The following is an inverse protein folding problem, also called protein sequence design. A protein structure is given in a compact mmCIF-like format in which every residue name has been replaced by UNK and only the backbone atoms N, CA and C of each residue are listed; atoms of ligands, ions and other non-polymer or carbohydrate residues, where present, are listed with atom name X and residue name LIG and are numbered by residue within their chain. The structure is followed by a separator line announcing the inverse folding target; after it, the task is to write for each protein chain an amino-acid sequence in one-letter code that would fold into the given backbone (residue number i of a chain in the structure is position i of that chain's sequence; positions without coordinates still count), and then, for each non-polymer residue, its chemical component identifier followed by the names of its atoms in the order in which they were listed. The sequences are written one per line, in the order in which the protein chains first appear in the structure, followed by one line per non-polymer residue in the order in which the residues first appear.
data_IF_482973149599
#
_entry.id   IF_482973149599
#
_cell.length_a   1.000
_cell.length_b   1.000
_cell.length_c   1.000
_cell.angle_alpha   90.00
_cell.angle_beta   90.00
_cell.angle_gamma   90.00
#
_symmetry.space_group_name_H-M   'P 1'
#
loop_
_entity.id
_entity.type
_entity.pdbx_description
1 polymer ?
#
# COMPACT_ATOMS: atom_id res chain seq x y z
N UNK A 1 22.00 5.78 -15.13
CA UNK A 1 20.27 5.81 -14.60
C UNK A 1 19.39 6.57 -15.51
N UNK A 2 18.03 5.00 -16.03
CA UNK A 2 17.69 4.84 -17.06
C UNK A 2 16.40 4.46 -17.18
N UNK A 3 15.38 5.19 -17.50
CA UNK A 3 13.73 5.18 -17.17
C UNK A 3 13.10 4.66 -18.83
N UNK A 4 12.69 3.73 -18.18
CA UNK A 4 12.22 2.60 -19.30
C UNK A 4 10.71 2.55 -19.66
N UNK A 5 9.71 3.11 -20.56
CA UNK A 5 8.77 3.03 -20.45
C UNK A 5 7.76 2.29 -21.49
N UNK A 6 7.21 1.63 -21.34
CA UNK A 6 6.09 0.13 -22.30
C UNK A 6 5.06 0.92 -22.72
N UNK A 7 5.33 0.95 -23.95
CA UNK A 7 4.57 0.80 -25.48
C UNK A 7 3.25 0.39 -25.01
N UNK A 8 1.93 1.12 -25.29
CA UNK A 8 0.31 0.38 -25.28
C UNK A 8 0.21 0.23 -26.64
N UNK A 9 0.42 1.29 -27.51
CA UNK A 9 -0.22 1.69 -28.82
C UNK A 9 0.85 2.54 -29.77
N UNK A 10 0.04 2.97 -30.54
CA UNK A 10 1.18 3.87 -31.35
C UNK A 10 1.43 5.35 -30.33
N UNK A 11 0.05 5.43 -29.53
CA UNK A 11 0.37 7.43 -28.96
C UNK A 11 0.63 6.94 -27.57
N UNK A 12 0.28 5.61 -26.45
CA UNK A 12 0.19 5.44 -25.67
C UNK A 12 1.16 4.66 -24.65
N UNK A 13 1.18 5.40 -23.78
CA UNK A 13 2.14 4.08 -22.61
C UNK A 13 1.40 3.53 -21.74
N UNK A 14 1.69 2.66 -21.11
CA UNK A 14 1.39 2.36 -19.88
C UNK A 14 1.71 2.99 -18.52
N UNK A 15 1.04 3.26 -17.68
CA UNK A 15 0.96 4.29 -16.85
C UNK A 15 1.95 3.79 -15.51
N UNK A 16 2.94 2.82 -15.97
CA UNK A 16 4.32 2.73 -15.10
C UNK A 16 5.86 2.73 -15.98
N UNK A 17 6.51 2.86 -15.11
CA UNK A 17 8.02 3.27 -15.70
C UNK A 17 9.01 2.15 -15.16
N UNK A 18 10.03 1.59 -15.60
CA UNK A 18 11.10 0.94 -14.47
C UNK A 18 12.54 1.75 -14.99
N UNK A 19 12.76 1.94 -13.89
CA UNK A 19 14.09 2.66 -13.39
C UNK A 19 15.26 2.08 -13.21
N UNK A 20 16.14 1.18 -14.17
CA UNK A 20 17.73 0.61 -14.53
C UNK A 20 18.68 1.14 -13.82
N UNK A 21 19.10 0.91 -12.88
CA UNK A 21 20.51 1.74 -12.22
C UNK A 21 21.75 0.25 -12.28
N UNK A 22 22.83 1.08 -12.36
CA UNK A 22 24.08 0.55 -12.39
C UNK A 22 24.35 -0.99 -11.51
N UNK A 23 24.67 -2.18 -11.38
CA UNK A 23 24.93 -3.36 -10.45
C UNK A 23 25.51 -2.64 -9.71
N UNK A 24 25.18 -3.65 -8.01
CA UNK A 24 25.61 -3.52 -6.96
C UNK A 24 27.14 -4.24 -7.22
N UNK A 25 27.79 -4.22 -7.30
CA UNK A 25 29.46 -4.50 -7.23
C UNK A 25 30.93 -4.19 -6.03
N UNK A 26 31.72 -4.89 -5.44
CA UNK A 26 32.47 -4.38 -4.77
C UNK A 26 33.74 -3.69 -5.23
N UNK A 27 34.17 -3.50 -6.30
CA UNK A 27 34.51 -2.36 -7.14
C UNK A 27 33.91 -1.79 -8.21
N UNK A 28 33.61 -0.60 -8.55
CA UNK A 28 33.15 0.05 -9.67
C UNK A 28 31.96 -0.13 -9.86
N UNK A 29 30.72 -1.01 -9.29
CA UNK A 29 29.09 -0.68 -8.70
C UNK A 29 28.84 0.67 -8.93
N UNK A 30 27.13 0.42 -7.85
CA UNK A 30 26.77 1.92 -7.88
C UNK A 30 27.19 1.62 -6.20
N UNK A 31 26.80 3.23 -5.92
CA UNK A 31 26.81 3.30 -4.77
C UNK A 31 25.35 3.33 -3.79
N UNK A 32 25.43 2.76 -2.82
CA UNK A 32 24.30 2.31 -1.90
C UNK A 32 23.66 3.62 -1.65
N UNK A 33 24.62 4.95 -1.07
CA UNK A 33 23.93 6.46 -1.48
C UNK A 33 23.06 6.96 -2.17
N UNK A 34 23.51 5.94 -3.72
CA UNK A 34 22.86 7.00 -4.66
C UNK A 34 21.58 6.09 -4.70
N UNK A 35 21.51 5.03 -4.52
CA UNK A 35 20.36 4.10 -4.83
C UNK A 35 19.41 4.73 -3.78
N UNK A 36 19.85 5.23 -2.55
CA UNK A 36 19.07 5.56 -1.34
C UNK A 36 18.56 6.65 -1.65
N UNK A 37 19.45 7.77 -2.39
CA UNK A 37 19.13 9.13 -3.47
C UNK A 37 17.81 8.96 -4.35
N UNK A 38 18.21 7.76 -5.05
CA UNK A 38 17.34 7.31 -6.45
C UNK A 38 16.24 7.07 -5.47
N UNK A 39 16.01 6.27 -4.71
CA UNK A 39 14.32 6.26 -3.74
C UNK A 39 13.95 7.56 -3.68
N UNK A 40 13.98 8.54 -3.36
CA UNK A 40 13.93 9.64 -2.93
C UNK A 40 13.53 10.78 -4.09
N UNK A 41 13.82 10.44 -4.99
CA UNK A 41 13.63 10.96 -6.37
C UNK A 41 14.83 12.06 -7.12
N UNK A 42 16.13 12.18 -6.09
CA UNK A 42 17.02 13.23 -6.14
C UNK A 42 17.95 12.76 -6.81
N UNK A 43 17.68 11.77 -8.05
CA UNK A 43 18.87 11.36 -8.92
C UNK A 43 17.95 11.50 -10.72
N UNK A 44 18.49 12.42 -11.47
CA UNK A 44 18.37 12.86 -12.83
C UNK A 44 18.37 11.61 -14.09
N UNK A 45 17.28 11.68 -14.87
CA UNK A 45 17.46 10.61 -15.85
C UNK A 45 18.53 11.08 -16.30
N UNK A 46 19.21 10.13 -17.45
CA UNK A 46 20.43 9.83 -17.66
C UNK A 46 22.03 10.51 -16.60
N UNK A 47 21.91 10.24 -15.34
CA UNK A 47 22.68 10.22 -14.73
C UNK A 47 23.89 9.21 -14.88
N UNK A 48 24.93 9.24 -14.48
CA UNK A 48 26.13 8.51 -15.06
C UNK A 48 26.49 8.05 -13.15
N UNK A 49 26.70 6.90 -12.70
CA UNK A 49 26.95 7.05 -11.37
C UNK A 49 28.21 6.68 -11.33
N UNK A 50 29.10 7.83 -10.55
CA UNK A 50 30.47 7.75 -10.22
C UNK A 50 31.11 6.64 -8.83
N UNK A 51 31.86 5.93 -9.67
CA UNK A 51 32.17 4.58 -8.93
C UNK A 51 33.19 5.12 -7.67
N UNK A 52 33.44 6.25 -7.36
CA UNK A 52 34.77 6.55 -6.67
C UNK A 52 33.81 7.42 -5.59
N UNK A 53 32.74 7.82 -6.02
CA UNK A 53 32.02 9.57 -4.78
C UNK A 53 30.56 9.18 -5.17
N UNK A 54 29.54 9.03 -4.02
CA UNK A 54 28.33 9.57 -4.33
C UNK A 54 28.24 10.51 -4.69
N UNK A 55 26.55 10.94 -5.44
CA UNK A 55 26.09 12.04 -5.77
C UNK A 55 25.62 13.26 -4.59
N UNK A 56 26.67 14.34 -4.37
CA UNK A 56 26.22 14.96 -3.87
C UNK A 56 24.49 15.93 -4.43
N UNK A 57 24.53 16.94 -3.41
CA UNK A 57 23.41 18.29 -3.78
C UNK A 57 24.12 19.08 -4.65
N UNK A 58 25.43 18.91 -5.04
CA UNK A 58 26.31 20.34 -5.62
C UNK A 58 25.99 19.59 -7.23
N UNK A 59 25.96 18.69 -7.44
CA UNK A 59 26.53 18.03 -8.41
C UNK A 59 25.28 17.94 -9.99
N UNK A 60 25.33 18.04 -10.96
CA UNK A 60 24.74 18.46 -11.91
C UNK A 60 23.41 17.30 -12.46
N UNK A 61 23.60 16.20 -12.00
CA UNK A 61 22.84 14.69 -11.92
C UNK A 61 22.04 14.66 -10.83
N UNK A 62 22.10 15.80 -9.46
CA UNK A 62 21.11 16.18 -8.41
C UNK A 62 20.03 17.00 -8.58
N UNK A 63 18.49 16.12 -8.43
CA UNK A 63 17.14 16.87 -8.42
C UNK A 63 17.06 17.13 -6.72
N UNK A 64 16.99 18.74 -6.86
CA UNK A 64 16.68 19.26 -5.57
C UNK A 64 15.64 19.53 -4.53
N UNK A 65 14.65 19.35 -5.76
CA UNK A 65 13.19 19.46 -5.41
C UNK A 65 12.59 18.01 -6.22
N UNK A 66 12.41 17.14 -5.52
CA UNK A 66 11.45 15.55 -6.47
C UNK A 66 10.34 15.65 -6.39
N UNK A 67 9.53 15.44 -7.49
CA UNK A 67 8.23 15.47 -7.33
C UNK A 67 7.74 14.40 -6.72
N UNK A 68 6.56 13.56 -6.66
CA UNK A 68 6.25 11.97 -6.34
C UNK A 68 6.41 11.17 -7.62
N UNK A 69 5.82 12.07 -8.57
CA UNK A 69 6.81 10.63 -9.92
C UNK A 69 7.60 10.45 -10.07
N UNK A 70 8.61 11.70 -9.79
CA UNK A 70 10.28 11.39 -9.54
C UNK A 70 10.55 9.85 -8.24
N UNK A 71 10.01 9.50 -7.62
CA UNK A 71 10.44 9.02 -6.25
C UNK A 71 10.14 7.68 -6.59
N UNK A 72 10.44 6.45 -6.22
CA UNK A 72 10.75 5.05 -6.65
C UNK A 72 9.16 4.65 -5.52
N UNK A 73 8.19 3.55 -6.61
CA UNK A 73 6.93 3.63 -5.62
C UNK A 73 7.35 2.10 -5.44
N UNK A 74 8.32 0.94 -6.15
CA UNK A 74 8.53 -0.03 -5.63
C UNK A 74 9.98 -0.44 -5.89
N UNK A 75 11.09 -0.68 -4.73
CA UNK A 75 12.22 -1.32 -4.64
C UNK A 75 11.69 -2.88 -5.07
N UNK A 76 12.60 -3.06 -6.19
CA UNK A 76 12.45 -4.84 -6.76
C UNK A 76 14.13 -4.77 -6.77
N UNK A 77 14.25 -5.75 -5.87
CA UNK A 77 15.84 -6.81 -5.79
C UNK A 77 16.03 -7.85 -6.78
N UNK A 78 16.50 -7.57 -7.95
CA UNK A 78 16.95 -8.69 -9.14
C UNK A 78 18.29 -9.45 -8.71
N UNK A 79 18.09 -10.73 -8.00
CA UNK A 79 19.53 -11.92 -7.88
C UNK A 79 18.78 -12.86 -8.57
N UNK A 80 20.29 -13.68 -9.00
CA UNK A 80 20.05 -14.78 -9.33
C UNK A 80 19.75 -15.91 -7.86
N UNK A 81 19.28 -16.91 -8.60
CA UNK A 81 19.24 -18.10 -7.55
C UNK A 81 20.59 -18.87 -6.77
N UNK A 82 21.68 -18.55 -7.64
CA UNK A 82 22.77 -18.48 -7.15
C UNK A 82 23.02 -17.35 -5.44
N UNK A 83 22.24 -16.68 -5.14
CA UNK A 83 22.55 -15.59 -4.16
C UNK A 83 23.77 -16.19 -3.49
N UNK A 84 23.83 -17.25 -2.88
CA UNK A 84 24.43 -17.80 -1.66
C UNK A 84 26.36 -17.67 -2.25
N UNK A 85 26.43 -17.49 -3.44
CA UNK A 85 27.61 -16.68 -3.81
C UNK A 85 28.11 -15.40 -3.89
N UNK A 86 27.06 -14.80 -3.46
CA UNK A 86 27.40 -13.29 -3.07
C UNK A 86 27.99 -13.00 -2.10
N UNK A 87 29.23 -12.20 -2.32
CA UNK A 87 29.95 -11.66 -1.46
C UNK A 87 28.99 -11.17 -0.07
N UNK A 88 29.35 -10.94 0.95
CA UNK A 88 28.61 -10.31 2.25
C UNK A 88 28.76 -8.68 2.47
N UNK A 89 29.20 -8.33 1.58
CA UNK A 89 30.00 -6.80 1.29
C UNK A 89 28.42 -6.16 0.24
N UNK A 90 27.97 -6.80 -0.50
CA UNK A 90 27.15 -6.87 -1.66
C UNK A 90 25.86 -7.17 -0.68
N UNK A 91 26.26 -8.11 -0.27
CA UNK A 91 24.19 -8.43 0.52
C UNK A 91 24.30 -7.32 1.93
N UNK A 92 25.23 -6.35 2.39
CA UNK A 92 25.33 -5.69 3.42
C UNK A 92 24.77 -4.06 2.49
N UNK A 93 25.05 -4.06 1.11
CA UNK A 93 24.32 -2.74 0.72
C UNK A 93 23.45 -3.64 0.09
N UNK A 94 22.56 -4.42 0.04
CA UNK A 94 21.30 -4.70 -0.27
C UNK A 94 20.67 -4.36 0.83
N UNK A 95 21.15 -4.75 1.91
CA UNK A 95 20.39 -4.54 3.31
C UNK A 95 19.91 -3.21 3.71
N UNK A 96 20.86 -2.53 3.26
CA UNK A 96 21.15 -0.69 3.79
C UNK A 96 19.94 -0.08 2.91
N UNK A 97 20.25 -0.96 1.68
CA UNK A 97 18.86 -0.15 0.67
C UNK A 97 17.82 -0.48 0.96
N UNK A 98 17.50 -2.12 1.77
CA UNK A 98 15.91 -2.29 1.86
C UNK A 98 15.40 -1.75 3.09
N UNK A 99 16.20 -1.07 3.76
CA UNK A 99 16.21 -0.50 5.23
C UNK A 99 15.99 1.38 4.77
N UNK A 100 16.34 1.46 4.36
CA UNK A 100 16.15 2.76 3.69
C UNK A 100 14.51 3.22 2.60
N UNK A 101 14.49 2.08 1.93
CA UNK A 101 13.44 2.00 1.46
C UNK A 101 12.17 1.64 2.33
N UNK A 102 12.55 0.67 3.31
CA UNK A 102 11.45 0.47 5.21
C UNK A 102 10.88 1.55 5.44
N UNK A 103 12.06 2.16 5.41
CA UNK A 103 12.01 3.82 6.22
C UNK A 103 11.12 5.31 5.68
N UNK A 104 11.08 4.66 3.99
CA UNK A 104 10.29 5.69 3.77
C UNK A 104 9.12 4.95 3.03
N UNK A 105 8.24 3.69 3.89
CA UNK A 105 7.09 2.77 3.64
C UNK A 105 7.44 2.41 2.01
N UNK A 106 8.70 2.32 1.00
CA UNK A 106 8.52 2.29 0.06
C UNK A 106 8.49 0.18 -0.20
N UNK A 107 7.56 -0.40 -0.73
CA UNK A 107 7.40 -1.87 -0.67
C UNK A 107 8.05 -2.32 -1.80
N UNK A 108 8.92 -3.49 -0.92
CA UNK A 108 10.31 -4.13 -1.35
C UNK A 108 9.73 -5.60 -1.72
N UNK A 109 10.49 -6.17 -3.14
CA UNK A 109 10.27 -7.19 -3.67
C UNK A 109 11.43 -7.74 -4.15
N UNK A 110 11.58 -9.03 -4.12
CA UNK A 110 12.56 -9.82 -5.01
C UNK A 110 12.45 -10.26 -5.80
N UNK A 111 12.92 -10.16 -7.15
CA UNK A 111 13.12 -11.21 -8.44
C UNK A 111 13.85 -12.56 -8.43
N UNK A 112 13.89 -13.41 -8.12
CA UNK A 112 15.25 -14.55 -8.13
C UNK A 112 14.71 -15.24 -9.20
N UNK A 113 16.49 -14.77 -10.24
CA UNK A 113 16.18 -15.66 -11.39
C UNK A 113 17.07 -16.78 -11.72
N UNK A 114 17.14 -17.34 -13.14
CA UNK A 114 18.26 -18.65 -12.86
C UNK A 114 17.56 -19.61 -12.35
N UNK A 115 16.25 -19.93 -12.03
CA UNK A 115 16.02 -20.83 -11.00
C UNK A 115 15.99 -22.15 -11.54
N UNK A 116 15.81 -22.34 -12.97
CA UNK A 116 15.87 -23.92 -13.44
C UNK A 116 17.82 -24.28 -13.72
N UNK A 117 18.60 -23.45 -13.07
CA UNK A 117 19.82 -23.88 -13.37
C UNK A 117 19.82 -24.31 -12.06
N UNK A 118 19.78 -23.80 -10.71
CA UNK A 118 20.01 -24.40 -9.20
C UNK A 118 19.56 -25.49 -9.16
N UNK A 119 18.05 -25.93 -9.52
CA UNK A 119 17.49 -27.11 -8.65
C UNK A 119 16.85 -27.85 -10.19
N UNK A 120 16.94 -29.21 -10.45
CA UNK A 120 16.98 -30.01 -11.18
C UNK A 120 15.15 -30.18 -11.56
N UNK A 121 15.03 -30.47 -10.57
CA UNK A 121 13.14 -30.53 -10.72
C UNK A 121 12.57 -29.17 -11.05
N UNK A 122 12.98 -28.30 -10.80
CA UNK A 122 12.66 -26.57 -11.53
C UNK A 122 13.79 -26.65 -12.99
N UNK A 123 14.19 -27.27 -13.63
CA UNK A 123 14.92 -27.57 -14.56
C UNK A 123 13.99 -28.39 -15.26
N UNK A 124 13.74 -29.24 -15.11
CA UNK A 124 12.47 -30.53 -15.65
C UNK A 124 11.46 -29.75 -15.90
N UNK A 125 10.56 -28.92 -14.57
CA UNK A 125 9.41 -28.44 -15.10
C UNK A 125 9.45 -26.92 -13.82
N UNK A 126 9.06 -26.12 -14.48
CA UNK A 126 8.61 -24.56 -13.87
C UNK A 126 7.65 -24.72 -12.49
N UNK A 127 6.44 -25.81 -13.05
CA UNK A 127 5.49 -25.95 -11.96
C UNK A 127 5.79 -26.27 -10.74
N UNK A 128 6.89 -26.85 -10.80
CA UNK A 128 7.70 -27.39 -9.14
C UNK A 128 8.36 -26.16 -8.55
N UNK A 129 8.05 -24.87 -8.78
CA UNK A 129 9.00 -23.61 -8.39
C UNK A 129 8.51 -23.59 -7.21
N UNK A 130 7.00 -23.70 -7.00
CA UNK A 130 6.79 -23.87 -5.57
C UNK A 130 6.83 -24.69 -4.77
N UNK A 131 6.91 -26.21 -5.54
CA UNK A 131 6.69 -27.43 -4.67
C UNK A 131 8.19 -28.43 -4.37
N UNK A 132 9.07 -27.88 -4.79
CA UNK A 132 10.60 -28.31 -4.70
C UNK A 132 10.62 -28.05 -3.25
N UNK A 133 10.97 -28.56 -1.98
CA UNK A 133 11.53 -28.78 -0.99
C UNK A 133 12.81 -27.93 -0.89
N UNK A 134 13.54 -28.12 -1.83
CA UNK A 134 14.94 -27.69 -1.77
C UNK A 134 14.66 -26.44 -2.48
N UNK A 135 14.00 -26.16 -3.29
CA UNK A 135 14.23 -24.40 -3.60
C UNK A 135 13.22 -23.82 -2.57
N UNK A 136 12.49 -23.76 -2.22
CA UNK A 136 11.56 -23.47 -0.86
C UNK A 136 12.95 -23.12 0.40
N UNK A 137 13.68 -23.75 0.72
CA UNK A 137 15.26 -23.81 1.49
C UNK A 137 15.53 -22.52 1.36
N UNK A 138 16.01 -22.65 0.18
CA UNK A 138 16.96 -21.77 -0.35
C UNK A 138 16.07 -20.33 -0.40
N UNK A 139 14.88 -20.06 -0.96
CA UNK A 139 13.90 -18.80 -0.80
C UNK A 139 14.15 -18.36 0.66
N UNK A 140 13.74 -19.67 1.46
CA UNK A 140 13.67 -18.97 3.05
C UNK A 140 14.72 -18.71 3.63
N UNK A 141 16.59 -19.30 2.77
CA UNK A 141 17.71 -19.22 3.47
C UNK A 141 17.83 -17.19 2.99
N UNK A 142 17.75 -17.14 1.63
CA UNK A 142 17.13 -15.65 0.85
C UNK A 142 16.16 -14.70 1.62
N UNK A 143 15.31 -14.85 2.15
CA UNK A 143 14.24 -13.72 2.47
C UNK A 143 15.05 -14.00 4.43
N UNK A 144 15.79 -14.55 4.59
CA UNK A 144 16.32 -14.53 5.98
C UNK A 144 18.07 -13.47 5.78
N UNK A 145 18.26 -13.98 5.01
CA UNK A 145 19.34 -12.95 4.72
C UNK A 145 19.11 -11.41 4.51
N UNK A 146 18.23 -11.51 3.20
CA UNK A 146 18.33 -9.92 2.90
C UNK A 146 17.08 -9.10 4.10
N UNK A 147 16.18 -9.78 4.65
CA UNK A 147 14.81 -9.47 5.12
C UNK A 147 13.58 -8.98 4.56
N UNK A 148 13.95 -9.45 3.71
CA UNK A 148 12.11 -10.31 2.06
C UNK A 148 11.53 -11.31 2.52
N UNK A 149 10.37 -10.88 2.70
CA UNK A 149 9.24 -11.42 3.20
C UNK A 149 9.19 -12.94 2.13
N UNK A 150 9.20 -14.06 2.66
CA UNK A 150 8.50 -14.98 1.45
C UNK A 150 7.79 -14.48 0.86
N UNK A 151 6.78 -14.14 0.94
CA UNK A 151 5.55 -13.80 -0.07
C UNK A 151 5.61 -12.52 -1.34
N UNK A 152 7.08 -11.95 -1.15
CA UNK A 152 7.60 -11.52 -1.78
C UNK A 152 8.57 -11.68 -2.64
N UNK A 153 8.89 -12.80 -2.56
CA UNK A 153 10.40 -13.41 -2.94
C UNK A 153 9.07 -13.58 -4.74
N UNK A 154 9.71 -13.37 -5.65
CA UNK A 154 9.21 -13.83 -7.00
C UNK A 154 10.24 -14.53 -8.15
N UNK A 155 10.20 -16.17 -8.14
CA UNK A 155 11.08 -16.54 -8.99
C UNK A 155 10.83 -16.69 -10.35
N UNK A 156 11.69 -16.45 -11.28
CA UNK A 156 12.02 -16.47 -12.61
C UNK A 156 12.72 -17.23 -13.23
N UNK A 157 12.77 -17.63 -14.90
CA UNK A 157 13.37 -18.21 -15.38
C UNK A 157 13.55 -16.70 -16.81
N UNK A 158 14.93 -17.17 -16.62
CA UNK A 158 15.50 -16.07 -18.03
C UNK A 158 15.28 -16.83 -18.99
N UNK A 159 14.98 -15.78 -20.00
CA UNK A 159 15.12 -16.22 -21.50
C UNK A 159 16.86 -16.07 -21.43
N UNK A 160 17.41 -16.94 -21.76
CA UNK A 160 18.79 -16.68 -22.58
C UNK A 160 18.97 -17.47 -23.88
N UNK A 161 18.80 -18.32 -24.30
CA UNK A 161 18.33 -19.39 -25.12
C UNK A 161 18.05 -19.96 -26.25
N UNK A 162 16.98 -19.78 -25.99
CA UNK A 162 15.47 -19.63 -25.79
C UNK A 162 15.22 -18.88 -27.42
N UNK A 163 14.38 -19.22 -28.52
CA UNK A 163 14.10 -18.90 -29.37
C UNK A 163 12.69 -18.36 -29.79
N UNK A 164 11.99 -19.27 -28.44
CA UNK A 164 10.21 -19.06 -29.15
C UNK A 164 10.11 -18.83 -27.22
N UNK A 165 9.18 -18.28 -27.48
CA UNK A 165 7.94 -17.67 -26.00
C UNK A 165 8.04 -18.92 -25.63
N UNK A 166 7.94 -19.31 -24.18
CA UNK A 166 7.28 -20.20 -23.47
C UNK A 166 6.46 -20.25 -22.36
N UNK A 167 4.85 -20.67 -22.74
CA UNK A 167 3.84 -19.94 -21.52
C UNK A 167 4.19 -20.20 -20.04
N UNK A 168 4.95 -21.47 -19.47
CA UNK A 168 5.63 -21.32 -18.18
C UNK A 168 6.16 -20.30 -17.68
N UNK A 169 7.42 -19.80 -18.75
CA UNK A 169 8.09 -19.07 -18.26
C UNK A 169 7.37 -17.73 -17.90
N UNK A 170 7.12 -17.09 -19.40
CA UNK A 170 6.02 -15.68 -19.14
C UNK A 170 4.61 -16.08 -18.34
N UNK A 171 4.08 -16.93 -17.59
CA UNK A 171 3.51 -16.75 -16.39
C UNK A 171 4.28 -16.86 -15.54
N UNK A 172 5.38 -16.78 -14.99
CA UNK A 172 6.24 -16.77 -14.41
C UNK A 172 6.70 -15.09 -14.16
N UNK A 173 7.32 -14.56 -15.34
CA UNK A 173 7.25 -13.23 -15.90
C UNK A 173 6.04 -12.22 -15.42
N UNK A 174 5.01 -12.57 -15.95
CA UNK A 174 4.11 -11.87 -15.83
C UNK A 174 2.81 -11.51 -14.54
N UNK A 175 3.35 -12.76 -13.57
CA UNK A 175 3.11 -13.00 -12.23
C UNK A 175 3.70 -11.69 -11.31
N UNK A 176 5.12 -12.10 -11.71
CA UNK A 176 5.89 -10.90 -11.38
C UNK A 176 5.86 -9.24 -11.75
N UNK A 177 5.37 -8.84 -12.54
CA UNK A 177 5.42 -8.06 -13.46
C UNK A 177 3.80 -7.55 -12.83
N UNK A 178 2.86 -8.34 -12.62
CA UNK A 178 1.41 -8.07 -11.89
C UNK A 178 1.65 -7.30 -10.51
N UNK A 179 2.75 -8.64 -9.48
CA UNK A 179 2.55 -8.13 -8.32
C UNK A 179 3.66 -6.97 -8.18
N UNK A 180 4.78 -6.63 -9.05
CA UNK A 180 5.23 -4.99 -8.76
C UNK A 180 4.21 -3.95 -9.30
N UNK A 181 3.67 -3.97 -9.70
CA UNK A 181 2.20 -2.83 -9.96
C UNK A 181 1.25 -3.17 -8.88
N UNK A 182 0.81 -4.00 -8.68
CA UNK A 182 -0.19 -4.10 -7.38
C UNK A 182 0.62 -3.26 -6.24
N UNK A 183 1.48 -3.83 -6.00
CA UNK A 183 2.40 -3.20 -4.40
C UNK A 183 2.57 -1.73 -5.15
N UNK A 184 3.04 -1.32 -6.39
CA UNK A 184 3.15 -0.11 -6.53
C UNK A 184 1.89 0.97 -6.89
N UNK A 185 1.21 0.45 -6.99
CA UNK A 185 -0.67 1.03 -6.96
C UNK A 185 -0.94 1.46 -5.60
N UNK A 186 -0.97 -0.07 -4.91
CA UNK A 186 -1.19 0.25 -2.79
C UNK A 186 -0.40 1.30 -2.39
N UNK A 187 1.16 1.47 -2.85
CA UNK A 187 1.66 2.96 -2.28
C UNK A 187 1.80 4.05 -2.60
N UNK A 188 1.46 4.21 -4.04
CA UNK A 188 1.07 5.18 -4.89
C UNK A 188 -0.13 5.85 -4.42
N UNK A 189 -1.05 4.59 -3.98
CA UNK A 189 -2.34 5.56 -3.42
C UNK A 189 -2.26 5.86 -1.96
N UNK A 190 -1.48 5.41 -1.40
CA UNK A 190 -0.94 5.96 0.35
C UNK A 190 -0.84 6.92 -0.13
N UNK A 191 1.01 7.30 -0.51
CA UNK A 191 0.96 8.95 -1.02
C UNK A 191 -0.02 9.72 -1.53
N UNK A 192 -0.96 9.40 -2.08
CA UNK A 192 -1.71 10.83 -2.96
C UNK A 192 -2.70 10.98 -1.86
N UNK A 193 -3.37 9.91 -0.72
CA UNK A 193 -4.06 9.98 0.09
C UNK A 193 -3.27 11.12 1.35
N UNK A 194 -2.04 10.96 1.52
CA UNK A 194 -1.52 12.17 2.62
C UNK A 194 -1.24 13.79 1.68
N UNK A 195 -1.84 13.62 0.43
CA UNK A 195 -1.32 15.29 0.04
C UNK A 195 -2.81 15.62 -0.42
N UNK A 196 -3.29 14.75 -0.24
CA UNK A 196 -5.19 15.55 -0.23
C UNK A 196 -5.87 15.55 1.31
N UNK A 197 -5.28 16.73 1.79
CA UNK A 197 -5.66 17.49 3.36
C UNK A 197 -7.45 17.23 3.47
N UNK A 198 -7.82 16.50 3.31
CA UNK A 198 -9.70 16.24 4.34
C UNK A 198 -9.99 14.82 3.73
N UNK A 199 -9.53 13.76 4.66
CA UNK A 199 -10.15 12.29 4.52
C UNK A 199 -12.14 12.87 4.74
N UNK A 200 -12.30 12.06 3.51
CA UNK A 200 -14.19 11.98 3.77
C UNK A 200 -14.47 11.44 4.76
N UNK A 201 -14.85 11.41 6.50
CA UNK A 201 -15.36 10.88 7.31
C UNK A 201 -16.59 9.91 7.11
N UNK A 202 -16.85 8.74 7.16
CA UNK A 202 -18.02 8.09 7.22
C UNK A 202 -18.44 8.03 8.61
N UNK A 203 -19.31 7.71 9.15
CA UNK A 203 -19.51 7.26 10.84
C UNK A 203 -20.61 5.73 10.23
N UNK A 204 -20.92 5.14 11.05
CA UNK A 204 -21.72 3.78 11.07
C UNK A 204 -22.20 4.27 12.70
N UNK A 205 -23.39 4.58 12.87
CA UNK A 205 -24.46 4.08 14.16
C UNK A 205 -24.59 2.93 14.49
N UNK A 206 -24.12 2.41 15.71
CA UNK A 206 -24.30 0.83 15.58
C UNK A 206 -25.36 0.74 16.78
N UNK A 207 -26.40 0.02 16.72
CA UNK A 207 -27.26 -0.52 18.09
C UNK A 207 -28.76 -0.05 18.38
N UNK A 208 -28.76 0.91 16.74
CA UNK A 208 -29.76 1.60 16.88
C UNK A 208 -31.34 1.25 17.87
N UNK A 209 -31.29 -0.06 17.87
CA UNK A 209 -32.53 -0.60 18.32
C UNK A 209 -32.72 -0.63 19.42
N UNK A 210 -31.63 -0.31 20.18
CA UNK A 210 -31.23 -0.28 22.20
C UNK A 210 -31.77 1.22 22.23
N UNK A 211 -31.04 2.13 21.07
CA UNK A 211 -31.32 3.71 21.21
C UNK A 211 -32.27 4.18 20.98
N UNK A 212 -33.24 3.83 20.60
CA UNK A 212 -34.82 4.53 20.37
C UNK A 212 -35.78 3.18 20.17
N UNK A 213 -36.99 3.17 20.95
CA UNK A 213 -37.53 2.31 21.14
C UNK A 213 -38.48 2.56 19.52
N UNK A 214 -38.71 3.38 18.85
CA UNK A 214 -39.63 3.39 17.62
C UNK A 214 -39.43 2.76 16.65
N UNK A 215 -37.74 2.13 16.63
CA UNK A 215 -37.00 1.73 15.50
C UNK A 215 -36.92 0.13 16.21
N UNK A 216 -36.93 -0.75 17.89
CA UNK A 216 -37.23 -1.42 17.99
C UNK A 216 -38.64 -2.48 17.06
N UNK A 217 -39.54 -1.37 17.02
CA UNK A 217 -41.12 -1.94 16.90
C UNK A 217 -41.16 -1.76 15.30
N UNK A 218 -39.92 -0.89 14.01
CA UNK A 218 -40.25 -1.01 12.78
C UNK A 218 -39.01 -0.11 12.58
N UNK A 219 -38.13 -1.12 11.61
CA UNK A 219 -37.06 -0.53 11.32
C UNK A 219 -36.75 0.50 10.31
N UNK A 220 -38.37 0.80 9.50
CA UNK A 220 -38.54 1.99 8.15
C UNK A 220 -38.57 3.06 9.13
N UNK A 221 -38.97 3.35 10.54
CA UNK A 221 -38.91 4.46 11.49
C UNK A 221 -37.74 5.18 11.67
N UNK A 222 -36.33 4.19 11.22
CA UNK A 222 -35.27 4.90 11.55
C UNK A 222 -34.79 6.27 10.91
N UNK A 223 -35.55 6.48 9.43
CA UNK A 223 -34.91 8.06 9.26
C UNK A 223 -36.42 9.17 9.67
N UNK A 224 -37.22 8.38 10.18
CA UNK A 224 -38.63 9.43 10.59
C UNK A 224 -38.23 9.77 12.56
N UNK A 225 -37.33 8.71 13.24
CA UNK A 225 -37.68 9.48 14.43
C UNK A 225 -36.50 10.20 14.85
N UNK A 226 -37.39 11.37 15.34
CA UNK A 226 -36.93 12.70 16.01
C UNK A 226 -35.90 11.93 16.56
N UNK A 227 -35.86 11.19 17.72
CA UNK A 227 -34.92 10.87 18.67
C UNK A 227 -33.89 10.85 17.96
N UNK A 228 -33.47 9.95 16.89
CA UNK A 228 -32.57 9.50 15.97
C UNK A 228 -31.32 10.56 15.26
N UNK A 229 -32.25 11.38 14.05
CA UNK A 229 -32.35 12.59 14.25
C UNK A 229 -31.39 13.64 14.78
N UNK A 230 -31.89 13.93 16.15
CA UNK A 230 -31.28 14.74 17.38
C UNK A 230 -29.60 13.69 17.19
N UNK A 231 -30.17 12.75 17.80
CA UNK A 231 -28.03 11.99 18.06
C UNK A 231 -27.52 12.12 16.87
N UNK A 232 -28.05 12.10 15.37
CA UNK A 232 -26.80 12.14 14.19
C UNK A 232 -26.68 13.63 14.00
N UNK A 233 -27.46 14.28 14.55
CA UNK A 233 -26.98 16.11 14.53
C UNK A 233 -26.12 16.55 15.70
N UNK A 234 -26.02 15.89 17.07
CA UNK A 234 -25.24 15.99 17.80
C UNK A 234 -23.84 15.54 17.67
N UNK A 235 -24.00 14.10 16.86
CA UNK A 235 -22.53 13.21 15.88
C UNK A 235 -21.96 14.46 14.82
N UNK A 236 -22.94 15.01 14.45
CA UNK A 236 -22.12 15.99 13.22
C UNK A 236 -21.47 16.93 13.69
N UNK A 237 -22.40 17.67 14.75
CA UNK A 237 -21.27 19.27 15.53
C UNK A 237 -20.21 18.36 16.35
N UNK A 238 -20.19 16.95 16.61
CA UNK A 238 -18.64 17.00 17.40
C UNK A 238 -17.88 16.24 16.22
N UNK A 239 -18.22 15.60 15.14
CA UNK A 239 -17.12 15.47 14.73
C UNK A 239 -16.94 15.90 13.78
N UNK A 240 -17.38 16.80 12.77
CA UNK A 240 -17.42 17.33 11.90
C UNK A 240 -17.96 16.08 10.64
N UNK A 241 -18.51 15.62 10.80
CA UNK A 241 -19.36 14.71 9.64
C UNK A 241 -20.32 15.43 9.07
N UNK A 242 -20.53 15.31 7.78
CA UNK A 242 -21.94 15.81 7.23
C UNK A 242 -23.17 14.78 7.74
N UNK A 243 -24.31 15.27 8.22
CA UNK A 243 -25.46 13.93 8.90
C UNK A 243 -25.94 13.54 7.80
N UNK A 244 -25.72 13.55 6.20
CA UNK A 244 -25.69 12.84 4.99
C UNK A 244 -24.46 11.38 5.24
N UNK A 245 -23.33 11.54 5.82
CA UNK A 245 -22.52 10.64 5.81
C UNK A 245 -22.98 9.71 7.11
N UNK A 246 -23.83 10.03 8.02
CA UNK A 246 -23.60 9.14 9.09
C UNK A 246 -24.98 8.47 8.88
N UNK A 247 -25.05 7.03 9.23
CA UNK A 247 -25.47 5.95 8.62
C UNK A 247 -25.83 4.95 10.11
N UNK A 248 -27.16 4.92 9.97
CA UNK A 248 -27.90 4.27 11.18
C UNK A 248 -27.94 2.54 10.78
N UNK A 249 -27.16 1.99 11.69
CA UNK A 249 -27.18 0.26 11.77
C UNK A 249 -27.81 -0.84 12.72
N UNK A 250 -28.84 -1.17 12.61
CA UNK A 250 -29.28 -2.47 13.52
C UNK A 250 -28.15 -3.49 14.05
N UNK A 251 -27.34 -4.25 14.69
CA UNK A 251 -27.00 -5.36 15.61
C UNK A 251 -27.12 -6.31 15.86
N UNK A 252 -26.48 -7.15 16.26
CA UNK A 252 -27.45 -8.70 16.56
C UNK A 252 -26.46 -9.06 17.92
N UNK A 253 -27.45 -9.45 18.71
CA UNK A 253 -26.32 -10.09 19.58
C UNK A 253 -26.99 -11.36 20.01
N UNK A 254 -27.67 -12.04 19.59
CA UNK A 254 -28.13 -13.36 19.47
C UNK A 254 -29.22 -13.83 17.95
N UNK A 255 -29.32 -15.26 17.55
CA UNK A 255 -29.81 -15.61 16.44
C UNK A 255 -30.00 -15.22 15.59
N UNK A 256 -29.77 -16.14 14.18
CA UNK A 256 -30.12 -15.33 13.07
C UNK A 256 -30.95 -15.82 12.39
N UNK A 257 -32.24 -15.15 12.74
CA UNK A 257 -33.29 -15.13 11.34
C UNK A 257 -33.56 -13.42 10.93
N UNK A 258 -32.98 -13.40 9.60
CA UNK A 258 -33.37 -12.26 8.42
C UNK A 258 -33.99 -11.88 8.22
N UNK A 259 -35.14 -10.60 8.72
CA UNK A 259 -35.86 -9.69 8.18
C UNK A 259 -35.77 -9.62 6.77
N UNK A 260 -36.25 -8.99 6.10
CA UNK A 260 -35.89 -8.42 4.66
C UNK A 260 -35.66 -7.17 4.82
N UNK A 261 -35.93 -6.38 5.60
CA UNK A 261 -36.00 -4.52 6.01
C UNK A 261 -34.60 -4.49 6.73
N UNK A 262 -33.96 -5.61 7.13
CA UNK A 262 -32.26 -5.41 7.99
C UNK A 262 -31.50 -5.47 6.76
N UNK A 263 -31.78 -6.83 6.08
CA UNK A 263 -30.61 -6.55 5.02
C UNK A 263 -30.89 -5.77 3.62
N UNK A 264 -31.54 -4.91 3.53
CA UNK A 264 -32.38 -3.88 3.24
C UNK A 264 -31.23 -2.54 3.82
N UNK A 265 -31.35 -2.44 4.57
CA UNK A 265 -30.49 -1.18 5.62
C UNK A 265 -28.85 -1.43 5.45
N UNK A 266 -28.34 -3.10 5.69
CA UNK A 266 -27.13 -3.16 5.31
C UNK A 266 -26.52 -3.12 3.85
N UNK A 267 -27.15 -3.57 3.09
CA UNK A 267 -27.43 -3.47 1.73
C UNK A 267 -27.06 -1.87 1.30
N UNK A 268 -27.84 -0.83 2.22
CA UNK A 268 -28.07 0.76 1.65
C UNK A 268 -27.39 1.09 2.09
N UNK A 269 -26.53 0.90 3.16
CA UNK A 269 -25.21 1.26 3.62
C UNK A 269 -24.26 0.81 2.71
N UNK A 270 -23.76 -0.57 2.41
CA UNK A 270 -22.79 -0.82 1.52
C UNK A 270 -23.15 -0.32 0.38
N UNK A 271 -24.06 -0.14 -0.44
CA UNK A 271 -24.57 1.01 -1.49
C UNK A 271 -24.07 2.22 -1.76
N UNK A 272 -24.35 2.90 -0.44
CA UNK A 272 -23.85 4.16 -0.30
C UNK A 272 -22.72 4.30 -0.17
N UNK A 273 -21.69 3.15 0.48
CA UNK A 273 -20.36 3.58 0.79
C UNK A 273 -19.90 3.46 -0.74
N UNK A 274 -20.70 2.44 -2.01
CA UNK A 274 -19.67 2.13 -3.11
C UNK A 274 -20.34 2.98 -4.16
N UNK A 275 -21.33 3.92 -3.70
CA UNK A 275 -21.93 4.93 -4.32
C UNK A 275 -20.92 6.73 -4.24
N UNK A 276 -20.60 6.33 -2.99
CA UNK A 276 -19.96 7.58 -2.72
C UNK A 276 -18.73 7.36 -3.42
N UNK A 277 -17.92 6.30 -3.36
CA UNK A 277 -16.41 5.73 -3.93
C UNK A 277 -17.03 6.65 -5.20
N UNK A 278 -17.78 6.34 -6.25
CA UNK A 278 -18.27 6.23 -7.37
C UNK A 278 -18.50 7.52 -8.17
N UNK A 279 -18.73 8.73 -7.02
CA UNK A 279 -19.13 10.41 -7.19
C UNK A 279 -17.81 10.78 -6.85
N UNK A 280 -16.86 10.37 -6.39
CA UNK A 280 -15.42 11.38 -6.45
C UNK A 280 -15.21 11.61 -7.84
N UNK A 281 -14.93 12.40 -8.33
CA UNK A 281 -14.69 13.12 -9.73
C UNK A 281 -13.54 12.84 -9.71
N UNK A 282 -12.63 12.36 -10.74
CA UNK A 282 -11.03 11.40 -10.57
C UNK A 282 -10.90 10.50 -9.38
N UNK A 283 -10.25 9.38 -10.26
CA UNK A 283 -10.25 8.12 -9.75
C UNK A 283 -9.10 7.96 -8.93
N UNK A 284 -9.59 8.14 -7.51
CA UNK A 284 -9.40 7.80 -6.13
C UNK A 284 -9.98 6.60 -5.78
N UNK A 285 -9.23 5.84 -5.46
CA UNK A 285 -9.37 4.71 -4.40
C UNK A 285 -9.39 5.49 -2.50
N UNK A 286 -10.65 5.76 -2.59
CA UNK A 286 -10.89 6.49 -0.79
C UNK A 286 -10.40 5.23 0.04
N UNK A 287 -9.67 5.46 0.83
CA UNK A 287 -9.54 4.67 2.47
C UNK A 287 -10.92 5.42 3.14
N UNK A 288 -11.48 4.43 3.13
CA UNK A 288 -12.69 4.77 3.88
C UNK A 288 -12.88 4.59 5.36
N UNK A 289 -12.33 5.88 6.07
CA UNK A 289 -11.78 6.10 7.42
C UNK A 289 -13.94 5.49 8.35
N UNK A 290 -14.01 4.32 8.30
CA UNK A 290 -15.13 4.05 9.35
C UNK A 290 -15.01 3.98 10.78
N UNK A 291 -15.67 5.36 10.94
CA UNK A 291 -15.84 5.37 12.97
C UNK A 291 -16.74 4.69 13.15
N UNK A 292 -17.13 3.40 13.63
CA UNK A 292 -17.69 2.77 14.14
C UNK A 292 -18.03 3.35 15.60
N UNK A 293 -19.29 4.61 15.67
CA UNK A 293 -19.59 4.36 17.03
C UNK A 293 -20.73 3.81 17.99
N UNK A 294 -20.34 3.44 19.10
CA UNK A 294 -21.37 2.55 19.98
C UNK A 294 -21.79 3.50 21.25
N UNK A 295 -23.11 3.20 21.59
CA UNK A 295 -24.07 4.50 22.02
C UNK A 295 -23.38 4.86 23.27
N UNK A 296 -22.30 3.95 24.03
CA UNK A 296 -21.84 4.45 25.08
C UNK A 296 -20.93 5.92 25.40
N UNK A 297 -20.62 6.00 24.02
CA UNK A 297 -19.34 6.91 23.95
C UNK A 297 -20.05 8.53 24.23
N UNK A 298 -21.49 8.52 24.08
CA UNK A 298 -21.78 10.12 24.27
C UNK A 298 -21.48 10.78 25.18
N UNK A 299 -21.29 10.22 26.81
CA UNK A 299 -21.04 10.26 28.09
C UNK A 299 -19.58 10.79 27.76
N UNK A 300 -18.64 10.01 27.16
CA UNK A 300 -17.52 10.54 27.47
C UNK A 300 -16.43 11.22 26.32
N UNK A 301 -17.27 11.94 25.22
CA UNK A 301 -16.83 12.61 24.53
C UNK A 301 -17.57 14.02 25.13
N UNK A 302 -18.73 13.95 25.56
CA UNK A 302 -19.16 15.34 26.50
C UNK A 302 -18.34 15.73 27.58
N UNK A 303 -17.40 15.20 28.15
CA UNK A 303 -16.93 15.57 29.62
C UNK A 303 -15.34 16.01 29.57
N UNK A 304 -15.00 15.45 27.67
CA UNK A 304 -13.72 16.05 27.30
C UNK A 304 -14.02 17.63 26.91
N UNK A 305 -14.53 18.06 26.03
CA UNK A 305 -15.34 19.31 25.54
C UNK A 305 -15.23 20.52 26.35
N UNK A 306 -15.60 20.17 27.84
CA UNK A 306 -15.90 20.82 28.80
C UNK A 306 -14.47 21.06 29.49
N UNK A 307 -13.59 21.11 28.90
CA UNK A 307 -12.04 21.26 29.79
C UNK A 307 -11.19 22.47 29.08
N UNK A 308 -11.67 23.06 28.42
CA UNK A 308 -11.07 24.75 27.63
C UNK A 308 -11.71 25.20 27.80
N UNK A 309 -12.13 25.98 29.28
CA UNK A 309 -12.47 27.32 30.13
C UNK A 309 -11.25 27.97 30.33
N UNK A 310 -10.49 28.69 29.73
CA UNK A 310 -9.64 29.50 30.52
C UNK A 310 -11.05 30.12 31.59
N UNK A 311 -9.66 30.18 32.61
CA UNK A 311 -8.78 31.51 33.66
C UNK A 311 -8.04 31.37 34.15
N UNK A 312 -6.87 31.68 34.62
CA UNK A 312 -6.92 33.18 34.39
C UNK A 312 -5.00 33.70 35.30
N UNK A 313 -4.57 34.51 34.73
CA UNK A 313 -3.52 35.21 35.73
C UNK A 313 -3.70 34.56 37.44
N UNK A 314 -2.56 34.76 38.03
CA UNK A 314 -1.77 35.09 39.04
C UNK A 314 -0.07 34.55 39.48
N UNK A 315 0.74 35.93 39.46
CA UNK A 315 1.66 35.94 39.66
C UNK A 315 1.10 36.29 41.48
N UNK A 316 2.43 36.01 42.29
CA UNK A 316 3.49 35.45 42.99
C UNK A 316 3.43 35.44 44.12
N UNK A 317 4.21 34.92 45.51
CA UNK A 317 4.74 35.45 46.35
C UNK A 317 5.83 34.11 46.48
#
# INVERSE_FOLDING_TARGET
HETHRIRKDRENFYPFVFTDTRGLEEQNGVSENDIKLALMGHVKEGYQYNPVSPLSAADPGYNSTPSIDDRVHVLVCVCSAWYSHMRPSILQKMMSIREAASDLGIPQLAVLTNIDCECSETEKSLRNVYRSKYFQKRMRDFSSSLGIPMNRILPVKNYSHETQLDPDVDTLILNALRRMIDFGDDYAEKLCISVSVGVPQLAVLTKIDEACIDTKINLRNVYRSKSLKKKISDLHSSLGIPESHILPVKNYSHKIQTCSDVVTLILTAVRRMILFHQMAPSRLSLELGVVICTPEFHQLVSSRYKRSGRPTLRRPS
#
